data_IF_852985341343
#
_entry.id   IF_852985341343
#
_cell.length_a   1.000
_cell.length_b   1.000
_cell.length_c   1.000
_cell.angle_alpha   90.00
_cell.angle_beta   90.00
_cell.angle_gamma   90.00
#
_symmetry.space_group_name_H-M   'P 1'
#
loop_
_entity.id
_entity.type
_entity.pdbx_description
1 polymer ?
#
# COMPACT_ATOMS: atom_id res chain seq x y z
N UNK A 1 12.38 -5.76 25.73
CA UNK A 1 12.92 -6.99 24.45
C UNK A 1 11.68 -7.77 24.14
N UNK A 2 10.16 -7.53 23.98
CA UNK A 2 9.20 -8.94 24.23
C UNK A 2 8.65 -8.32 23.00
N UNK A 3 8.81 -6.78 22.28
CA UNK A 3 7.72 -6.47 21.58
C UNK A 3 7.83 -6.40 20.06
N UNK A 4 9.28 -6.89 19.68
CA UNK A 4 10.03 -7.19 18.41
C UNK A 4 9.42 -8.80 17.75
N UNK A 5 9.71 -9.70 18.65
CA UNK A 5 8.93 -11.12 18.22
C UNK A 5 7.60 -11.33 17.93
N UNK A 6 6.97 -10.39 18.30
CA UNK A 6 5.30 -10.65 18.67
C UNK A 6 4.90 -9.62 16.78
N UNK A 7 5.75 -9.09 16.22
CA UNK A 7 5.62 -8.10 15.03
C UNK A 7 6.27 -8.98 13.97
N UNK A 8 6.98 -10.44 14.38
CA UNK A 8 7.32 -11.30 13.29
C UNK A 8 6.35 -12.39 13.43
N UNK A 9 6.01 -12.54 14.22
CA UNK A 9 4.50 -13.37 14.04
C UNK A 9 3.42 -13.25 13.27
N UNK A 10 2.95 -12.11 13.47
CA UNK A 10 1.72 -11.49 12.59
C UNK A 10 2.23 -11.36 11.27
N UNK A 11 3.61 -11.38 11.00
CA UNK A 11 3.43 -11.75 9.02
C UNK A 11 3.89 -13.02 8.31
N UNK A 12 3.16 -13.84 9.49
CA UNK A 12 3.15 -15.11 8.58
C UNK A 12 2.12 -15.51 8.35
N UNK A 13 1.06 -15.07 8.86
CA UNK A 13 -0.29 -15.33 8.53
C UNK A 13 -1.37 -15.32 7.33
N UNK A 14 -1.08 -14.62 7.16
CA UNK A 14 -1.08 -13.49 5.35
C UNK A 14 -0.79 -14.42 4.22
N UNK A 15 0.32 -15.26 4.89
CA UNK A 15 1.23 -15.61 3.27
C UNK A 15 0.62 -17.29 2.64
N UNK A 16 -0.50 -17.50 2.78
CA UNK A 16 -0.88 -18.87 2.65
C UNK A 16 -1.66 -18.97 1.49
N UNK A 17 -2.16 -18.02 1.14
CA UNK A 17 -3.19 -17.55 -0.12
C UNK A 17 -2.85 -17.42 -1.48
N UNK A 18 -1.32 -17.49 -1.48
CA UNK A 18 -0.84 -17.49 -3.14
C UNK A 18 0.04 -17.97 -3.62
N UNK A 19 -0.11 -19.56 -3.08
CA UNK A 19 0.83 -20.67 -3.50
C UNK A 19 0.20 -21.85 -3.65
N UNK A 20 -1.02 -22.26 -4.79
CA UNK A 20 -1.15 -23.23 -5.42
C UNK A 20 -1.92 -23.04 -6.73
N UNK A 21 -0.92 -23.82 -7.87
CA UNK A 21 -0.60 -24.05 -9.25
C UNK A 21 0.55 -24.17 -9.95
N UNK A 22 1.27 -24.89 -10.24
CA UNK A 22 1.51 -25.84 -11.24
C UNK A 22 2.47 -26.46 -11.37
N UNK A 23 2.25 -27.44 -10.72
CA UNK A 23 3.54 -28.69 -11.10
C UNK A 23 2.69 -29.31 -12.08
N UNK A 24 3.54 -29.53 -13.15
CA UNK A 24 3.33 -30.15 -14.88
C UNK A 24 5.27 -30.78 -14.96
N UNK A 25 5.41 -31.98 -14.32
CA UNK A 25 6.55 -32.64 -14.86
C UNK A 25 5.94 -33.41 -15.85
N UNK A 26 6.85 -33.14 -17.21
CA UNK A 26 6.97 -34.51 -18.39
C UNK A 26 9.27 -34.57 -18.53
N UNK A 27 9.41 -35.50 -18.40
CA UNK A 27 10.27 -36.39 -18.90
C UNK A 27 9.84 -36.21 -20.44
N UNK A 28 10.90 -35.71 -21.30
CA UNK A 28 11.33 -36.47 -22.62
C UNK A 28 12.51 -36.50 -22.90
N UNK A 29 12.92 -37.46 -23.85
CA UNK A 29 14.37 -37.81 -23.56
C UNK A 29 14.79 -36.94 -24.94
N UNK A 30 16.38 -36.82 -25.13
CA UNK A 30 16.93 -36.83 -26.07
C UNK A 30 16.65 -37.11 -27.60
N UNK A 31 17.26 -35.70 -28.28
CA UNK A 31 18.44 -36.24 -29.56
C UNK A 31 19.04 -35.02 -29.85
N UNK A 32 20.71 -34.91 -29.80
CA UNK A 32 21.50 -34.21 -30.07
C UNK A 32 21.37 -33.28 -31.43
N UNK A 33 20.74 -31.85 -31.54
CA UNK A 33 21.23 -30.82 -32.68
C UNK A 33 21.32 -29.59 -31.91
N UNK A 34 22.48 -29.27 -32.48
CA UNK A 34 22.99 -27.81 -31.74
C UNK A 34 21.73 -26.78 -32.26
N UNK A 35 20.59 -26.37 -31.55
CA UNK A 35 20.01 -25.21 -31.92
C UNK A 35 20.44 -24.00 -30.98
N UNK A 36 21.21 -23.33 -31.44
CA UNK A 36 21.66 -21.98 -30.81
C UNK A 36 20.04 -21.29 -30.26
N UNK A 37 19.45 -21.69 -29.04
CA UNK A 37 18.89 -21.67 -28.18
C UNK A 37 19.12 -19.98 -27.97
N UNK A 38 18.28 -19.25 -28.54
CA UNK A 38 17.71 -17.88 -28.32
C UNK A 38 17.27 -17.90 -26.87
N UNK A 39 18.42 -17.58 -25.71
CA UNK A 39 17.83 -17.23 -24.52
C UNK A 39 17.31 -16.20 -24.57
N UNK A 40 15.89 -16.44 -23.72
CA UNK A 40 15.20 -15.68 -23.52
C UNK A 40 15.54 -14.53 -22.58
N UNK A 41 15.56 -13.46 -22.40
CA UNK A 41 15.89 -12.21 -21.88
C UNK A 41 15.01 -12.40 -20.58
N UNK A 42 14.69 -13.67 -19.96
CA UNK A 42 13.83 -13.48 -19.19
C UNK A 42 14.27 -12.04 -18.15
N UNK A 43 13.61 -10.92 -17.55
CA UNK A 43 13.97 -10.36 -16.38
C UNK A 43 14.19 -10.75 -15.29
N UNK A 44 15.38 -10.90 -14.76
CA UNK A 44 15.63 -11.05 -13.24
C UNK A 44 15.57 -10.08 -12.44
N UNK A 45 14.60 -10.30 -11.50
CA UNK A 45 13.96 -9.12 -10.46
C UNK A 45 14.79 -9.24 -9.30
N UNK A 46 14.88 -8.33 -8.56
CA UNK A 46 15.17 -8.67 -7.16
C UNK A 46 13.72 -8.84 -6.20
N UNK A 47 14.34 -9.59 -4.95
CA UNK A 47 12.87 -9.46 -4.62
C UNK A 47 12.73 -8.46 -3.60
N UNK A 48 11.65 -8.04 -3.03
CA UNK A 48 11.54 -7.39 -1.95
C UNK A 48 12.18 -7.02 -0.97
N UNK A 49 12.10 -8.31 -0.19
CA UNK A 49 13.31 -8.67 0.94
C UNK A 49 14.38 -7.96 0.65
N UNK A 50 15.07 -8.06 -0.35
CA UNK A 50 16.60 -7.50 -0.45
C UNK A 50 16.21 -6.24 -1.17
N UNK A 51 15.57 -5.48 -0.87
CA UNK A 51 15.77 -4.07 -1.65
C UNK A 51 16.67 -3.47 -0.75
N UNK A 52 16.17 -3.60 0.40
CA UNK A 52 17.62 -2.60 1.53
C UNK A 52 18.74 -3.11 1.67
N UNK A 53 18.89 -4.64 1.09
CA UNK A 53 20.25 -4.92 0.66
C UNK A 53 21.26 -4.15 -0.68
N UNK A 54 19.95 -4.69 -1.61
CA UNK A 54 20.96 -4.10 -2.90
C UNK A 54 20.89 -2.35 -2.56
N UNK A 55 20.25 -1.52 -2.11
CA UNK A 55 20.39 0.14 -1.83
C UNK A 55 21.35 0.65 -0.83
N UNK A 56 22.06 -1.14 -0.27
CA UNK A 56 23.06 -0.72 0.95
C UNK A 56 24.64 -1.32 -0.14
N UNK A 57 24.49 -2.28 -1.03
CA UNK A 57 25.36 -2.44 -1.46
C UNK A 57 24.88 -3.27 -2.98
N UNK A 58 24.90 -2.40 -3.71
CA UNK A 58 24.69 -2.69 -5.39
C UNK A 58 24.93 -3.77 -5.71
N UNK A 59 26.26 -4.27 -5.92
CA UNK A 59 27.63 -5.20 -6.33
C UNK A 59 26.95 -6.52 -6.92
N UNK A 60 26.35 -7.30 -6.11
CA UNK A 60 25.30 -8.66 -6.22
C UNK A 60 24.34 -8.40 -7.07
N UNK A 61 23.70 -7.32 -6.91
CA UNK A 61 22.23 -7.05 -7.79
C UNK A 61 22.43 -5.96 -9.19
N UNK A 62 24.05 -5.45 -9.69
CA UNK A 62 23.91 -5.01 -11.27
C UNK A 62 22.55 -6.10 -12.27
N UNK A 63 22.56 -5.18 -12.89
CA UNK A 63 21.65 -6.48 -14.22
C UNK A 63 20.77 -6.85 -14.17
N UNK A 64 20.47 -6.98 -12.35
CA UNK A 64 18.75 -7.04 -12.14
C UNK A 64 17.83 -6.16 -12.43
N UNK A 65 16.66 -6.43 -12.78
CA UNK A 65 15.45 -5.50 -12.59
C UNK A 65 15.25 -5.51 -11.23
N UNK A 66 14.83 -4.03 -10.84
CA UNK A 66 13.83 -4.09 -9.60
C UNK A 66 12.72 -3.16 -9.87
N UNK A 67 11.49 -3.25 -9.08
CA UNK A 67 10.10 -2.57 -8.88
C UNK A 67 10.53 -2.02 -7.56
N UNK A 68 10.36 -0.72 -7.38
CA UNK A 68 10.52 -0.35 -6.01
C UNK A 68 9.95 1.65 -6.14
N UNK A 69 9.31 1.48 -5.19
CA UNK A 69 8.36 2.58 -4.75
C UNK A 69 9.43 3.92 -4.01
N UNK A 70 9.22 5.15 -3.79
CA UNK A 70 9.45 6.10 -2.86
C UNK A 70 9.09 7.55 -3.01
N UNK A 71 9.85 8.11 -1.89
CA UNK A 71 9.27 9.27 -2.05
C UNK A 71 10.45 10.78 -2.52
N UNK A 72 10.02 11.37 -3.87
CA UNK A 72 10.94 11.87 -4.49
C UNK A 72 11.75 12.84 -3.32
N UNK A 73 13.18 13.71 -3.24
CA UNK A 73 13.64 14.49 -2.27
C UNK A 73 14.26 15.48 -3.37
N UNK A 74 14.76 15.12 -4.69
CA UNK A 74 15.65 16.03 -5.10
C UNK A 74 14.83 15.59 -6.78
N UNK A 75 15.57 16.55 -7.86
CA UNK A 75 15.25 16.64 -9.21
C UNK A 75 14.81 17.57 -9.71
N UNK A 76 14.71 17.64 -11.34
CA UNK A 76 15.24 16.70 -12.27
C UNK A 76 16.87 16.22 -12.77
N UNK A 77 17.54 17.47 -11.41
CA UNK A 77 18.94 17.80 -11.62
C UNK A 77 19.43 17.06 -10.33
N UNK A 78 20.54 16.17 -10.04
CA UNK A 78 21.10 16.26 -9.34
C UNK A 78 21.95 16.07 -8.60
N UNK A 79 23.16 16.83 -8.38
CA UNK A 79 24.39 16.86 -8.60
C UNK A 79 25.41 16.95 -10.10
N UNK A 80 24.36 17.98 -11.02
CA UNK A 80 24.94 18.25 -12.36
C UNK A 80 25.06 16.54 -13.12
N UNK A 81 23.94 16.02 -12.67
CA UNK A 81 23.07 14.86 -13.30
C UNK A 81 21.72 14.11 -13.48
N UNK A 82 21.15 14.16 -14.56
CA UNK A 82 19.43 14.37 -14.94
C UNK A 82 19.31 13.30 -14.49
N UNK A 83 18.24 13.04 -13.47
CA UNK A 83 17.22 12.12 -12.80
C UNK A 83 16.85 12.50 -11.51
N UNK A 84 16.35 11.75 -10.80
CA UNK A 84 15.99 11.84 -9.23
C UNK A 84 16.33 11.01 -8.03
N UNK A 85 16.41 11.53 -7.10
CA UNK A 85 16.72 11.27 -6.07
C UNK A 85 15.97 10.94 -5.17
N UNK A 86 15.03 9.59 -4.82
CA UNK A 86 13.80 9.02 -4.00
C UNK A 86 14.74 8.70 -2.78
N UNK A 87 13.82 8.55 -1.45
CA UNK A 87 13.95 8.15 -0.19
C UNK A 87 13.09 6.82 -1.14
N UNK A 88 14.02 5.82 -0.18
CA UNK A 88 12.89 4.29 0.14
C UNK A 88 12.47 4.08 1.48
N UNK A 89 11.13 4.48 1.72
CA UNK A 89 10.48 4.90 2.98
C UNK A 89 10.89 3.55 4.10
N UNK A 90 10.73 2.34 2.84
CA UNK A 90 10.57 1.13 4.21
C UNK A 90 12.13 0.91 5.46
N UNK A 91 13.25 1.63 4.55
CA UNK A 91 14.49 1.76 5.32
C UNK A 91 14.65 3.30 5.75
N UNK A 92 15.13 3.57 6.79
CA UNK A 92 15.79 4.85 6.91
C UNK A 92 16.77 4.87 6.26
N UNK A 93 17.31 6.31 6.00
CA UNK A 93 17.99 6.61 5.23
C UNK A 93 18.71 5.88 3.92
N UNK A 94 18.00 5.48 3.41
CA UNK A 94 17.56 4.70 2.29
C UNK A 94 17.51 5.89 0.87
N UNK A 95 18.08 5.45 -0.18
CA UNK A 95 17.95 6.24 -1.40
C UNK A 95 18.58 5.63 -2.37
N UNK A 96 17.82 5.75 -3.67
CA UNK A 96 18.09 5.42 -5.02
C UNK A 96 18.26 6.79 -5.75
N UNK A 97 18.87 6.76 -6.99
CA UNK A 97 18.84 7.62 -7.76
C UNK A 97 18.29 6.61 -9.02
N UNK A 98 17.10 7.14 -10.01
CA UNK A 98 17.33 7.11 -10.59
C UNK A 98 17.19 7.58 -12.35
N UNK A 99 17.52 7.68 -13.33
CA UNK A 99 18.17 8.01 -14.09
C UNK A 99 17.13 8.70 -15.28
N UNK A 100 16.93 9.78 -16.07
CA UNK A 100 16.06 10.40 -16.94
C UNK A 100 16.45 10.96 -17.94
N UNK A 101 16.10 10.86 -19.08
CA UNK A 101 17.15 12.32 -20.23
C UNK A 101 15.94 12.95 -20.61
N UNK A 102 14.59 13.57 -19.49
CA UNK A 102 13.96 14.26 -19.32
C UNK A 102 13.53 14.77 -17.89
N UNK A 103 12.72 15.84 -17.99
CA UNK A 103 12.13 16.20 -16.46
C UNK A 103 10.69 15.80 -16.83
N UNK A 104 10.37 14.78 -15.52
CA UNK A 104 9.67 14.12 -15.38
C UNK A 104 8.24 14.58 -14.65
N UNK A 105 9.08 16.24 -14.41
CA UNK A 105 7.79 17.13 -13.53
C UNK A 105 7.76 16.73 -12.16
N UNK A 106 8.23 15.70 -11.64
CA UNK A 106 8.08 15.17 -10.42
C UNK A 106 8.80 16.32 -9.03
N UNK A 107 7.83 16.67 -8.36
CA UNK A 107 8.67 17.41 -7.13
C UNK A 107 9.25 16.66 -5.95
N UNK A 108 9.77 17.61 -5.04
CA UNK A 108 10.04 16.99 -3.45
C UNK A 108 8.48 16.86 -2.89
N UNK A 109 8.60 15.90 -2.49
CA UNK A 109 7.14 15.12 -1.61
C UNK A 109 6.68 14.42 -2.79
N UNK A 110 6.25 14.19 -3.82
CA UNK A 110 6.07 13.00 -4.68
C UNK A 110 6.16 11.65 -4.35
N UNK A 111 5.13 11.24 -4.69
CA UNK A 111 5.93 9.38 -4.09
C UNK A 111 5.45 9.13 -6.12
N UNK A 112 6.58 7.95 -6.33
CA UNK A 112 6.65 7.35 -7.41
C UNK A 112 7.22 6.15 -7.35
N UNK A 113 6.55 5.44 -8.24
CA UNK A 113 6.66 3.93 -8.49
C UNK A 113 7.81 3.97 -9.95
N UNK A 114 9.33 2.92 -9.52
CA UNK A 114 10.08 2.88 -10.67
C UNK A 114 10.35 1.43 -10.78
N UNK A 115 10.08 1.24 -11.49
CA UNK A 115 10.59 0.15 -12.33
C UNK A 115 12.07 0.16 -13.44
N UNK A 116 13.42 -0.56 -13.35
CA UNK A 116 14.52 -0.11 -14.01
C UNK A 116 15.14 -1.67 -13.30
N UNK A 117 16.43 -1.38 -14.58
CA UNK A 117 17.19 -2.10 -13.84
C UNK A 117 19.09 -1.46 -12.82
N UNK A 118 19.50 -1.86 -12.38
CA UNK A 118 20.63 -1.39 -11.00
C UNK A 118 21.40 -1.51 -12.20
N UNK A 119 22.04 -0.53 -12.32
CA UNK A 119 23.26 -0.05 -13.04
C UNK A 119 24.23 0.82 -11.86
N UNK A 120 25.56 0.81 -12.56
CA UNK A 120 26.67 1.31 -11.74
C UNK A 120 26.21 2.50 -10.70
N UNK A 121 26.52 2.04 -8.84
CA UNK A 121 26.56 3.30 -8.37
C UNK A 121 26.43 4.96 -8.63
N UNK A 122 25.89 5.89 -8.54
CA UNK A 122 26.37 7.61 -8.66
C UNK A 122 26.34 7.91 -7.42
N UNK A 123 27.67 8.77 -7.22
CA UNK A 123 28.13 9.44 -6.47
C UNK A 123 27.34 10.62 -6.58
N UNK A 124 26.62 11.18 -5.72
CA UNK A 124 25.75 12.54 -5.50
C UNK A 124 26.75 13.10 -4.11
N UNK A 125 26.77 14.92 -4.51
CA UNK A 125 27.20 15.26 -3.27
C UNK A 125 26.11 15.81 -2.53
N UNK A 126 26.29 16.01 -1.17
CA UNK A 126 25.20 16.31 -0.26
C UNK A 126 25.48 17.91 0.35
N UNK A 127 24.41 18.63 0.94
CA UNK A 127 24.48 19.73 0.92
C UNK A 127 25.60 20.11 1.92
N UNK A 128 26.49 19.28 2.45
CA UNK A 128 27.95 19.53 3.45
C UNK A 128 28.89 19.16 2.72
N UNK A 129 28.48 19.22 1.25
CA UNK A 129 30.11 18.80 0.62
C UNK A 129 30.31 17.43 0.41
N UNK A 130 30.13 16.56 0.92
CA UNK A 130 30.44 14.66 1.06
C UNK A 130 29.68 14.66 0.07
N UNK A 131 30.63 13.21 -0.82
CA UNK A 131 30.17 12.18 -1.37
C UNK A 131 29.59 11.12 -0.94
N UNK A 132 28.46 10.85 -1.72
CA UNK A 132 27.70 9.67 -0.93
C UNK A 132 27.36 9.05 -2.23
N UNK A 133 28.00 7.56 -2.28
CA UNK A 133 27.85 6.30 -3.52
C UNK A 133 26.15 5.96 -3.60
N UNK A 134 25.81 6.02 -4.55
CA UNK A 134 23.86 5.76 -4.42
C UNK A 134 23.50 4.57 -5.70
N UNK A 135 22.85 3.94 -5.01
CA UNK A 135 22.41 2.44 -6.25
C UNK A 135 21.35 3.46 -7.21
N UNK A 136 22.19 3.39 -8.42
CA UNK A 136 21.33 4.13 -9.58
C UNK A 136 20.43 2.62 -10.40
N UNK A 137 19.44 3.34 -10.57
CA UNK A 137 18.35 2.58 -11.53
C UNK A 137 18.44 3.63 -13.08
N UNK A 138 18.74 2.53 -13.78
CA UNK A 138 18.80 2.85 -15.37
C UNK A 138 17.43 1.71 -15.84
N UNK A 139 17.21 2.68 -17.29
CA UNK A 139 16.32 2.28 -18.23
C UNK A 139 14.81 2.05 -17.66
N UNK A 140 14.95 3.48 -16.39
CA UNK A 140 13.64 3.30 -15.60
C UNK A 140 12.21 3.55 -16.37
N UNK A 141 11.53 3.42 -16.06
CA UNK A 141 10.08 3.20 -16.25
C UNK A 141 9.56 3.65 -14.89
N UNK A 142 8.98 4.87 -14.76
CA UNK A 142 8.29 5.67 -13.49
C UNK A 142 6.78 5.96 -13.77
N UNK A 143 5.78 5.81 -13.25
CA UNK A 143 4.96 6.40 -12.65
C UNK A 143 4.50 6.62 -11.54
N UNK A 144 3.25 7.26 -11.28
CA UNK A 144 3.02 8.04 -10.24
C UNK A 144 2.99 7.06 -8.96
N UNK A 145 3.10 7.24 -7.73
CA UNK A 145 2.93 6.16 -6.79
C UNK A 145 1.64 6.69 -5.43
N UNK A 146 1.58 6.31 -4.77
CA UNK A 146 0.44 6.75 -3.45
C UNK A 146 1.25 6.89 -1.73
N UNK A 147 0.88 7.72 -1.60
CA UNK A 147 0.98 7.88 -0.43
C UNK A 147 0.97 5.70 0.71
N UNK A 148 -0.54 5.23 0.33
CA UNK A 148 -0.72 4.35 0.76
C UNK A 148 0.45 3.40 0.16
N UNK A 149 0.97 3.38 -0.71
CA UNK A 149 2.16 2.18 -1.06
C UNK A 149 3.38 2.67 -0.50
N UNK A 150 4.12 3.90 -0.20
CA UNK A 150 4.95 4.51 0.02
C UNK A 150 5.24 4.28 1.57
N UNK A 151 4.19 4.87 2.47
CA UNK A 151 4.63 5.55 3.65
C UNK A 151 4.11 4.24 4.71
N UNK A 152 2.77 3.84 4.37
CA UNK A 152 1.84 2.78 4.97
C UNK A 152 1.22 1.97 4.39
N UNK A 153 2.25 1.07 3.64
CA UNK A 153 2.06 -0.10 2.58
C UNK A 153 1.20 -0.60 3.59
N UNK A 154 0.26 -1.83 2.33
CA UNK A 154 -0.67 -2.55 3.29
C UNK A 154 0.14 -4.13 3.18
N UNK A 155 0.47 -4.41 3.98
CA UNK A 155 0.37 -6.06 4.23
C UNK A 155 0.22 -7.21 4.65
N UNK A 156 -1.66 -6.84 4.33
CA UNK A 156 -2.70 -7.63 4.74
C UNK A 156 -3.93 -7.36 4.20
N UNK A 157 -5.02 -7.59 3.54
CA UNK A 157 -6.50 -7.74 3.13
C UNK A 157 -7.19 -8.57 3.69
N UNK A 158 -8.15 -8.19 4.22
CA UNK A 158 -9.12 -8.97 4.76
C UNK A 158 -10.59 -8.27 3.95
N UNK A 159 -11.57 -9.26 3.44
CA UNK A 159 -12.73 -8.82 3.43
C UNK A 159 -14.16 -9.66 3.82
N UNK A 160 -15.34 -9.34 4.04
CA UNK A 160 -16.03 -9.74 4.69
C UNK A 160 -17.12 -10.55 3.47
N UNK A 161 -17.40 -11.50 4.08
CA UNK A 161 -18.19 -12.50 3.67
C UNK A 161 -19.36 -12.02 3.01
N UNK A 162 -20.46 -11.30 3.77
CA UNK A 162 -21.35 -10.60 4.10
C UNK A 162 -20.97 -9.28 3.56
N UNK A 163 -20.56 -8.37 2.55
CA UNK A 163 -20.45 -6.77 2.92
C UNK A 163 -20.89 -6.12 3.38
N UNK A 164 -22.29 -6.46 3.09
CA UNK A 164 -23.55 -5.41 3.00
C UNK A 164 -24.91 -5.59 3.91
N UNK A 165 -25.01 -4.97 4.78
CA UNK A 165 -26.20 -4.87 5.51
C UNK A 165 -27.34 -3.61 4.95
N UNK A 166 -28.39 -4.17 4.91
CA UNK A 166 -29.55 -3.04 4.01
C UNK A 166 -30.64 -3.00 5.09
N UNK A 167 -31.11 -1.66 5.90
CA UNK A 167 -32.40 -1.24 6.87
C UNK A 167 -32.66 0.03 6.25
N UNK A 168 -33.97 -0.28 6.40
CA UNK A 168 -35.07 0.71 6.05
C UNK A 168 -35.01 1.69 4.76
N UNK A 169 -34.49 0.98 3.78
CA UNK A 169 -33.99 1.25 2.44
C UNK A 169 -32.30 1.84 2.57
N UNK A 170 -31.77 1.95 3.60
CA UNK A 170 -30.36 2.64 3.69
C UNK A 170 -29.70 0.93 3.71
N UNK A 171 -28.62 1.21 2.66
CA UNK A 171 -27.33 -0.14 2.65
C UNK A 171 -25.88 0.36 3.27
N UNK A 172 -25.58 -0.37 4.08
CA UNK A 172 -24.17 0.04 4.32
C UNK A 172 -23.62 -0.88 4.07
N UNK A 173 -22.28 -0.83 3.75
CA UNK A 173 -20.64 -1.66 2.59
C UNK A 173 -19.77 -1.67 3.23
N UNK A 174 -18.71 -2.44 3.90
CA UNK A 174 -17.73 -2.70 3.56
C UNK A 174 -17.13 -3.26 2.70
N UNK A 175 -16.26 -2.82 1.89
CA UNK A 175 -15.62 -3.67 0.96
C UNK A 175 -14.21 -4.38 1.05
N UNK A 176 -13.72 -3.92 2.15
CA UNK A 176 -12.27 -4.39 2.74
C UNK A 176 -11.89 -3.69 3.99
N UNK A 177 -11.08 -4.35 4.20
CA UNK A 177 -10.11 -3.98 5.36
C UNK A 177 -8.75 -4.26 5.17
N UNK A 178 -7.99 -2.81 5.34
CA UNK A 178 -6.52 -3.05 5.24
C UNK A 178 -5.49 -3.29 5.94
N UNK A 179 -4.53 -4.16 6.32
CA UNK A 179 -3.86 -3.77 7.99
C UNK A 179 -2.58 -3.13 7.23
N UNK A 180 -2.03 -2.05 7.69
CA UNK A 180 -0.51 -1.76 7.88
C UNK A 180 -0.03 -1.90 9.10
N UNK A 181 1.27 -1.33 9.17
CA UNK A 181 2.33 -1.48 10.56
C UNK A 181 2.12 -0.13 11.17
N UNK A 182 0.95 0.84 10.78
CA UNK A 182 0.82 2.31 11.40
C UNK A 182 -0.72 2.18 12.01
N UNK A 183 -1.56 1.92 10.84
CA UNK A 183 -3.13 2.06 10.85
C UNK A 183 -3.65 0.55 10.55
N UNK A 184 -5.10 0.89 10.39
CA UNK A 184 -6.32 0.02 10.02
C UNK A 184 -6.47 0.95 9.10
N UNK A 185 -7.48 0.70 7.74
CA UNK A 185 -7.96 0.76 6.98
C UNK A 185 -9.64 0.28 6.54
N UNK A 186 -10.58 1.15 6.95
CA UNK A 186 -11.90 0.22 6.38
C UNK A 186 -12.10 0.96 5.52
N UNK A 187 -13.05 0.48 4.00
CA UNK A 187 -13.46 0.77 3.39
C UNK A 187 -14.85 0.68 3.55
N UNK A 188 -15.86 2.37 3.43
CA UNK A 188 -16.94 1.79 3.44
C UNK A 188 -17.75 2.65 2.19
N UNK A 189 -19.13 2.08 2.31
CA UNK A 189 -19.96 3.13 1.51
C UNK A 189 -21.16 2.62 1.90
N UNK A 190 -22.21 4.19 1.58
CA UNK A 190 -23.65 4.53 2.67
C UNK A 190 -23.94 4.57 1.29
N UNK A 191 -25.11 4.07 1.29
CA UNK A 191 -26.09 3.93 0.23
C UNK A 191 -27.87 4.79 0.76
N UNK A 192 -28.24 5.75 0.60
CA UNK A 192 -29.42 5.76 1.11
C UNK A 192 -30.53 5.98 0.23
N UNK A 193 -31.01 4.71 -0.10
CA UNK A 193 -32.51 4.69 -1.13
C UNK A 193 -34.04 4.88 -0.35
N UNK A 194 -33.88 6.06 0.67
CA UNK A 194 -34.89 5.91 1.83
C UNK A 194 -35.39 7.30 1.41
N UNK A 195 -36.30 8.19 1.44
CA UNK A 195 -37.36 9.50 1.11
C UNK A 195 -36.47 10.75 2.14
N UNK A 196 -35.51 10.52 2.60
CA UNK A 196 -35.35 11.35 3.77
C UNK A 196 -34.03 11.35 3.50
N UNK A 197 -32.96 12.66 4.54
CA UNK A 197 -31.40 12.65 4.55
C UNK A 197 -31.13 11.50 5.68
N UNK A 198 -30.07 10.93 5.44
CA UNK A 198 -29.23 10.69 6.98
C UNK A 198 -27.85 11.19 6.63
N UNK A 199 -27.46 10.98 7.92
CA UNK A 199 -26.63 11.54 8.63
C UNK A 199 -25.41 10.35 9.40
N UNK A 200 -24.36 11.02 8.98
CA UNK A 200 -22.60 10.01 9.50
C UNK A 200 -21.85 11.13 10.37
N UNK A 201 -21.80 10.38 11.56
CA UNK A 201 -20.36 10.91 12.33
C UNK A 201 -19.60 10.12 12.24
N UNK A 202 -18.44 10.68 12.36
CA UNK A 202 -17.02 9.49 12.29
C UNK A 202 -16.87 9.19 13.79
N UNK A 203 -17.94 9.72 14.29
CA UNK A 203 -17.24 9.48 16.07
C UNK A 203 -18.05 8.32 16.18
N UNK A 204 -19.13 7.68 15.58
CA UNK A 204 -19.81 6.45 15.77
C UNK A 204 -19.66 5.80 14.97
N UNK A 205 -18.41 5.40 14.10
CA UNK A 205 -17.79 4.24 13.90
C UNK A 205 -16.59 3.42 14.24
N UNK A 206 -16.90 1.90 14.92
CA UNK A 206 -15.77 1.72 15.69
C UNK A 206 -15.33 0.36 15.03
N UNK A 207 -14.16 0.15 15.00
CA UNK A 207 -14.08 -1.47 15.10
C UNK A 207 -14.06 -2.16 16.09
N UNK A 208 -14.46 -3.35 16.38
CA UNK A 208 -14.46 -4.42 17.81
C UNK A 208 -13.95 -5.80 16.93
N UNK A 209 -12.61 -5.98 18.18
CA UNK A 209 -12.00 -7.33 18.19
C UNK A 209 -11.83 -7.73 19.35
N UNK A 210 -12.05 -8.82 19.44
CA UNK A 210 -11.98 -9.51 21.24
C UNK A 210 -12.23 -9.06 21.80
N UNK A 211 -13.86 -8.36 21.83
CA UNK A 211 -14.45 -8.00 22.72
C UNK A 211 -13.95 -6.10 22.66
N UNK A 212 -12.65 -5.81 22.30
CA UNK A 212 -12.47 -4.35 22.33
C UNK A 212 -12.69 -3.78 21.40
N UNK A 213 -13.01 -2.43 21.99
CA UNK A 213 -13.97 -1.40 20.74
C UNK A 213 -12.43 -0.45 20.65
N UNK A 214 -12.41 -0.13 19.13
CA UNK A 214 -11.74 0.90 18.74
C UNK A 214 -12.40 2.08 17.89
N UNK A 215 -11.79 3.02 18.32
CA UNK A 215 -12.72 4.29 17.73
C UNK A 215 -11.55 4.33 16.26
N UNK A 216 -12.57 5.30 15.85
CA UNK A 216 -12.18 6.27 13.99
C UNK A 216 -11.07 6.91 14.53
N UNK A 217 -9.93 6.86 14.16
CA UNK A 217 -9.03 8.31 13.91
C UNK A 217 -9.31 9.14 12.97
N UNK A 218 -10.06 9.76 13.62
CA UNK A 218 -10.60 10.86 12.79
C UNK A 218 -9.51 12.61 12.16
N UNK A 219 -8.59 12.37 13.55
CA UNK A 219 -7.76 13.41 13.09
C UNK A 219 -5.72 12.65 12.55
N UNK A 220 -5.93 11.58 12.39
CA UNK A 220 -5.25 10.87 11.26
C UNK A 220 -4.39 11.81 10.48
N UNK A 221 -3.57 12.16 10.55
CA UNK A 221 -2.71 12.42 9.22
C UNK A 221 -2.62 12.31 8.47
N UNK A 222 -3.06 10.51 7.57
CA UNK A 222 -3.13 9.74 6.77
C UNK A 222 -4.24 10.64 6.27
N UNK A 223 -5.50 10.96 6.95
CA UNK A 223 -6.43 11.36 5.78
C UNK A 223 -5.94 12.71 5.01
N UNK A 224 -5.25 13.49 5.17
CA UNK A 224 -5.05 14.77 4.75
C UNK A 224 -3.57 14.30 3.48
N UNK A 225 -2.41 13.45 4.44
CA UNK A 225 -1.48 12.93 3.28
C UNK A 225 -1.27 11.78 2.35
N UNK A 226 -2.56 11.19 2.36
CA UNK A 226 -2.99 10.08 1.35
C UNK A 226 -4.23 10.60 0.86
N UNK A 227 -4.60 12.05 0.92
CA UNK A 227 -5.70 12.20 0.51
C UNK A 227 -7.23 11.54 0.27
N UNK A 228 -7.36 10.66 1.37
CA UNK A 228 -8.34 9.74 1.42
C UNK A 228 -9.16 9.53 1.41
N UNK A 229 -10.46 9.50 0.72
CA UNK A 229 -11.55 9.84 0.31
C UNK A 229 -13.23 9.78 1.43
N UNK A 230 -13.42 11.42 2.14
CA UNK A 230 -14.60 10.90 3.07
C UNK A 230 -15.50 10.73 3.01
N UNK A 231 -16.42 10.09 4.07
CA UNK A 231 -17.54 9.66 3.98
C UNK A 231 -18.30 11.07 3.66
N UNK A 232 -19.62 11.50 3.02
CA UNK A 232 -20.26 12.81 3.15
C UNK A 232 -21.09 12.51 4.84
N UNK A 233 -21.12 13.74 5.82
CA UNK A 233 -21.61 13.65 7.17
C UNK A 233 -23.54 13.76 6.32
N UNK A 234 -23.81 14.23 5.74
CA UNK A 234 -25.16 14.07 5.25
C UNK A 234 -25.18 13.13 3.94
N UNK A 235 -26.22 12.55 3.96
CA UNK A 235 -26.52 12.02 2.90
C UNK A 235 -27.80 11.97 2.59
N UNK A 236 -27.88 12.49 1.12
CA UNK A 236 -29.13 12.96 0.66
C UNK A 236 -30.06 11.82 0.61
N UNK A 237 -31.48 11.94 0.21
CA UNK A 237 -32.18 10.93 -0.24
C UNK A 237 -31.43 10.19 -1.87
N UNK A 238 -31.87 9.24 -2.32
CA UNK A 238 -31.47 8.35 -3.73
C UNK A 238 -29.86 8.58 -3.58
N UNK A 239 -28.88 8.88 -2.92
CA UNK A 239 -27.58 9.43 -2.95
C UNK A 239 -26.57 8.21 -2.51
N UNK A 240 -25.72 8.20 -2.79
CA UNK A 240 -24.35 7.56 -2.01
C UNK A 240 -23.32 8.35 -1.36
N UNK A 241 -22.48 7.80 -0.44
CA UNK A 241 -21.05 8.18 -0.44
C UNK A 241 -20.05 7.28 -0.30
N UNK A 242 -18.69 6.96 -0.35
CA UNK A 242 -17.72 6.09 0.11
C UNK A 242 -16.65 7.09 0.60
N UNK A 243 -15.94 6.35 1.44
CA UNK A 243 -14.51 6.88 2.10
C UNK A 243 -13.92 5.71 2.96
N UNK A 244 -12.84 6.03 3.64
CA UNK A 244 -11.70 5.39 4.11
C UNK A 244 -11.70 5.40 5.54
N UNK A 245 -11.61 4.81 6.31
CA UNK A 245 -11.95 5.29 7.65
C UNK A 245 -10.75 4.83 8.38
N UNK A 246 -9.67 5.52 8.96
CA UNK A 246 -8.71 5.03 9.48
C UNK A 246 -9.01 4.72 11.43
N UNK A 247 -8.23 3.36 11.66
CA UNK A 247 -8.33 2.96 13.00
C UNK A 247 -7.02 2.62 13.45
N UNK A 248 -6.61 2.68 14.97
CA UNK A 248 -5.47 2.01 14.96
C UNK A 248 -5.29 1.10 14.66
N UNK A 249 -3.65 0.05 14.87
CA UNK A 249 -3.15 -1.01 14.30
C UNK A 249 -4.03 -2.02 15.37
N UNK A 250 -4.64 -2.83 14.56
CA UNK A 250 -5.29 -4.29 15.05
C UNK A 250 -4.59 -5.40 14.26
N UNK A 251 -4.93 -6.92 14.84
CA UNK A 251 -4.74 -8.06 14.20
C UNK A 251 -5.52 -8.22 12.98
N UNK A 252 -4.71 -8.65 11.85
CA UNK A 252 -4.75 -9.03 10.95
C UNK A 252 -5.34 -10.82 10.75
N UNK A 253 -4.82 -11.51 11.80
CA UNK A 253 -5.35 -12.71 11.90
C UNK A 253 -6.68 -12.84 12.60
N UNK A 254 -7.59 -12.16 13.10
CA UNK A 254 -8.48 -12.36 14.01
C UNK A 254 -9.54 -11.71 13.46
N UNK A 255 -10.90 -12.09 13.90
CA UNK A 255 -11.88 -11.40 12.76
C UNK A 255 -11.94 -10.41 13.74
N UNK A 256 -12.72 -9.29 12.99
CA UNK A 256 -13.43 -8.19 13.91
C UNK A 256 -14.75 -7.95 13.05
N UNK A 257 -15.54 -7.10 13.67
CA UNK A 257 -16.77 -6.43 13.29
C UNK A 257 -16.63 -4.47 13.25
N UNK A 258 -16.94 -4.68 11.79
CA UNK A 258 -16.75 -3.07 11.73
C UNK A 258 -18.76 -2.15 11.91
N UNK A 259 -18.82 -1.84 13.03
CA UNK A 259 -20.32 -1.22 13.68
C UNK A 259 -20.26 0.13 13.97
N UNK A 260 -21.47 0.64 13.20
CA UNK A 260 -21.70 2.44 13.28
C UNK A 260 -23.03 2.10 13.54
N UNK A 261 -23.29 3.63 14.26
CA UNK A 261 -24.58 4.19 13.92
C UNK A 261 -25.09 4.99 12.95
N UNK A 262 -25.94 4.84 11.64
CA UNK A 262 -26.18 6.12 11.16
C UNK A 262 -27.82 6.63 11.66
N UNK A 263 -27.81 7.91 11.75
CA UNK A 263 -28.65 9.12 12.02
C UNK A 263 -29.86 9.00 11.14
N UNK A 264 -31.41 9.34 11.54
CA UNK A 264 -32.57 9.99 10.82
C UNK A 264 -31.91 11.61 11.13
N UNK A 265 -33.20 12.34 10.33
CA UNK A 265 -33.20 13.67 10.92
C UNK A 265 -33.44 13.79 12.13
N UNK A 266 -34.62 12.93 12.85
CA UNK A 266 -34.85 13.22 14.42
C UNK A 266 -33.75 12.68 15.22
N UNK A 267 -32.76 12.37 14.67
CA UNK A 267 -31.87 11.81 15.59
C UNK A 267 -31.78 10.12 15.87
N UNK A 268 -32.93 9.63 15.20
CA UNK A 268 -32.71 8.54 15.55
C UNK A 268 -31.71 7.62 14.75
N UNK A 269 -31.33 6.65 15.62
CA UNK A 269 -29.86 5.91 15.42
C UNK A 269 -30.35 4.28 14.80
N UNK A 270 -29.94 3.85 13.47
CA UNK A 270 -29.89 2.94 12.84
C UNK A 270 -28.93 2.37 12.77
N UNK A 271 -28.63 1.21 13.50
CA UNK A 271 -27.14 0.28 13.93
C UNK A 271 -26.80 -0.49 12.56
N UNK A 272 -25.71 -0.94 12.08
CA UNK A 272 -25.05 -1.97 11.32
C UNK A 272 -23.76 -2.24 11.98
N UNK A 273 -24.17 -3.79 11.38
CA UNK A 273 -22.75 -4.23 11.94
C UNK A 273 -22.27 -5.38 10.73
N UNK A 274 -21.17 -5.28 10.29
CA UNK A 274 -20.11 -5.81 9.40
C UNK A 274 -19.39 -6.67 9.57
N UNK A 275 -19.48 -7.91 9.77
CA UNK A 275 -18.30 -9.03 10.01
C UNK A 275 -17.61 -9.37 9.05
N UNK A 276 -16.13 -9.51 9.57
CA UNK A 276 -14.74 -9.62 8.72
C UNK A 276 -13.68 -10.08 9.45
N UNK A 277 -14.26 -11.25 8.08
CA UNK A 277 -13.22 -12.77 8.90
C UNK A 277 -11.70 -12.20 8.42
N UNK A 278 -10.85 -13.15 9.33
CA UNK A 278 -9.59 -13.26 9.24
C UNK A 278 -8.75 -13.78 8.12
#
# INVERSE_FOLDING_TARGET
>A
MKTRESERKMRKGCKKLVCALLSCTMLCACTSTKSVEKQSNKKQYVKTDQFTSALIDSTDYKGKWIKIEGKVKLGPEVSGKQGYLVKYVPAQRRYFFFKTDKDLGYQPGDYVKVEGQIGKDTNLVNSSGNELSITTITHAKVSDGSYIDVEVPTYCTNKPKEPKQTIDGITMKVSKVEYADQETRVYVSIENNSDQPIYYDPNYIILQQDGTHINSDVLSSSHEKGNYPQLANAIEPHSKTSGIVVFSVISSEKDCDVITTLFTANLAGIDFTIHVNA
#
